data_IF_437964514307
#
_entry.id   IF_437964514307
#
_cell.length_a   1.000
_cell.length_b   1.000
_cell.length_c   1.000
_cell.angle_alpha   90.00
_cell.angle_beta   90.00
_cell.angle_gamma   90.00
#
_symmetry.space_group_name_H-M   'P 1'
#
loop_
_entity.id
_entity.type
_entity.pdbx_description
1 polymer ?
#
# COMPACT_ATOMS: atom_id res chain seq x y z
N UNK A 1 -16.04 6.73 -5.37
CA UNK A 1 -14.23 6.02 -5.39
C UNK A 1 -13.53 6.84 -6.11
N UNK A 2 -12.87 7.76 -5.28
CA UNK A 2 -11.50 8.44 -6.07
C UNK A 2 -10.61 8.16 -6.49
N UNK A 3 -10.08 8.41 -7.79
CA UNK A 3 -9.49 7.81 -8.78
C UNK A 3 -7.80 7.86 -8.29
N UNK A 4 -7.76 8.83 -7.53
CA UNK A 4 -6.22 9.40 -7.37
C UNK A 4 -5.48 8.25 -6.65
N UNK A 5 -6.42 7.24 -5.79
CA UNK A 5 -5.52 6.30 -4.69
C UNK A 5 -5.29 4.79 -5.77
N UNK A 6 -5.45 4.66 -7.11
CA UNK A 6 -5.28 3.60 -8.19
C UNK A 6 -4.03 4.34 -8.56
N UNK A 7 -3.17 3.07 -8.35
CA UNK A 7 -1.93 2.55 -8.50
C UNK A 7 -2.23 1.36 -10.10
N UNK A 8 -0.99 1.27 -10.70
CA UNK A 8 -1.20 0.30 -11.61
C UNK A 8 0.23 -0.11 -11.60
N UNK A 9 -0.13 -1.25 -11.31
CA UNK A 9 1.78 -2.10 -11.03
C UNK A 9 2.48 -2.41 -12.25
N UNK A 10 3.48 -2.19 -12.64
CA UNK A 10 4.34 -2.53 -13.43
C UNK A 10 4.51 -3.70 -13.92
N UNK A 11 4.19 -4.70 -12.58
CA UNK A 11 4.20 -6.05 -12.44
C UNK A 11 3.48 -6.62 -11.31
N UNK A 12 2.37 -6.98 -12.26
CA UNK A 12 1.15 -7.64 -11.26
C UNK A 12 1.42 -8.99 -10.80
N UNK A 13 0.88 -8.56 -9.86
CA UNK A 13 0.57 -10.13 -8.73
C UNK A 13 -0.48 -11.29 -9.23
N UNK A 14 0.04 -12.13 -9.55
CA UNK A 14 -0.68 -13.00 -9.68
C UNK A 14 -0.80 -13.90 -8.62
N UNK A 15 -2.42 -14.42 -8.59
CA UNK A 15 -2.83 -14.97 -8.08
C UNK A 15 -3.65 -16.23 -8.35
N UNK A 16 -3.47 -17.21 -8.31
CA UNK A 16 -3.81 -18.48 -9.42
C UNK A 16 -4.06 -17.85 -10.60
N UNK A 17 -5.30 -18.00 -11.02
CA UNK A 17 -6.00 -17.64 -12.53
C UNK A 17 -6.22 -15.71 -12.24
N UNK A 18 -6.18 -15.41 -11.34
CA UNK A 18 -6.40 -13.79 -11.01
C UNK A 18 -5.02 -12.87 -11.30
N UNK A 19 -5.12 -12.08 -12.18
CA UNK A 19 -4.38 -10.81 -12.53
C UNK A 19 -4.69 -9.67 -11.16
N UNK A 20 -3.83 -9.13 -10.40
CA UNK A 20 -3.99 -7.71 -9.82
C UNK A 20 -3.08 -7.08 -10.57
N UNK A 21 -3.47 -6.23 -11.89
CA UNK A 21 -2.71 -5.05 -12.21
C UNK A 21 -3.19 -3.66 -11.88
N UNK A 22 -4.38 -3.76 -11.09
CA UNK A 22 -4.43 -2.55 -10.30
C UNK A 22 -4.77 -2.73 -8.43
N UNK A 23 -4.12 -1.58 -7.86
CA UNK A 23 -4.23 -1.46 -6.38
C UNK A 23 -5.30 -0.32 -5.85
N UNK A 24 -6.23 -0.09 -5.30
CA UNK A 24 -6.38 1.16 -5.06
C UNK A 24 -6.30 1.24 -3.52
N UNK A 25 -5.71 2.28 -3.17
CA UNK A 25 -5.18 2.68 -1.75
C UNK A 25 -6.04 3.35 -0.75
N UNK A 26 -6.59 2.92 0.32
CA UNK A 26 -7.65 3.10 1.09
C UNK A 26 -7.22 4.26 2.34
N UNK A 27 -7.42 5.12 2.90
CA UNK A 27 -6.83 5.99 3.57
C UNK A 27 -6.86 5.39 5.09
N UNK A 28 -5.44 5.25 5.66
CA UNK A 28 -5.85 4.39 6.97
C UNK A 28 -6.09 5.15 8.21
N UNK A 29 -6.40 4.25 8.44
CA UNK A 29 -7.02 5.21 10.13
C UNK A 29 -6.16 4.57 11.21
N UNK A 30 -5.70 5.03 13.10
CA UNK A 30 -5.53 4.66 13.66
C UNK A 30 -4.97 2.65 13.73
N UNK A 31 -6.48 2.31 13.89
CA UNK A 31 -6.76 0.31 14.04
C UNK A 31 -5.70 -0.12 12.57
N UNK A 32 -6.04 0.69 11.47
CA UNK A 32 -5.38 0.31 9.92
C UNK A 32 -3.56 0.03 10.18
N UNK A 33 -2.90 0.85 11.20
CA UNK A 33 -1.75 0.78 11.78
C UNK A 33 -1.30 0.27 12.78
N UNK A 34 -2.29 -0.03 13.10
CA UNK A 34 -1.41 -1.42 14.40
C UNK A 34 -0.82 -2.43 14.58
N UNK A 35 0.11 -1.98 15.10
CA UNK A 35 1.42 -3.03 15.66
C UNK A 35 2.59 -2.87 14.59
N UNK A 36 2.28 -1.44 13.95
CA UNK A 36 3.61 -0.76 13.51
C UNK A 36 3.78 0.81 14.11
N UNK A 37 4.56 1.51 14.04
CA UNK A 37 4.67 2.84 14.66
C UNK A 37 4.86 3.94 13.72
N UNK A 38 3.79 5.26 14.13
CA UNK A 38 3.77 5.84 12.77
C UNK A 38 5.22 6.08 12.23
N UNK A 39 6.02 6.61 13.06
CA UNK A 39 7.45 6.80 12.31
C UNK A 39 7.86 5.93 11.26
N UNK A 40 7.67 4.39 11.58
CA UNK A 40 7.86 3.75 10.62
C UNK A 40 7.18 3.32 9.44
N UNK A 41 6.14 3.56 9.18
CA UNK A 41 5.47 4.19 8.00
C UNK A 41 5.96 5.56 7.72
N UNK A 42 5.57 6.26 8.15
CA UNK A 42 6.53 7.60 7.26
C UNK A 42 7.51 7.51 7.06
N UNK A 43 8.48 6.81 6.97
CA UNK A 43 9.92 6.67 6.75
C UNK A 43 10.13 4.91 5.91
N UNK A 44 8.70 4.96 5.20
CA UNK A 44 8.26 4.12 4.24
C UNK A 44 9.44 2.51 4.96
N UNK A 45 9.19 2.36 5.87
CA UNK A 45 10.29 1.11 5.99
C UNK A 45 9.68 -0.30 5.56
N UNK A 46 10.21 -0.85 5.31
CA UNK A 46 9.65 -2.24 4.01
C UNK A 46 9.08 -3.00 4.95
N UNK A 47 9.53 -3.66 6.52
CA UNK A 47 8.47 -4.46 7.64
C UNK A 47 6.95 -3.65 7.65
N UNK A 48 7.17 -2.61 8.19
CA UNK A 48 5.81 -1.29 8.56
C UNK A 48 5.10 -1.69 6.87
N UNK A 49 5.50 -1.12 6.32
CA UNK A 49 5.17 -1.62 4.69
C UNK A 49 4.03 -2.98 4.61
N UNK A 50 5.12 -4.06 4.76
CA UNK A 50 4.44 -5.32 4.45
C UNK A 50 3.00 -5.40 5.32
N UNK A 51 3.46 -4.73 6.76
CA UNK A 51 1.87 -5.33 7.62
C UNK A 51 1.12 -4.50 7.15
N UNK A 52 1.20 -3.07 6.89
CA UNK A 52 -0.06 -2.19 6.39
C UNK A 52 -0.44 -2.17 4.99
N UNK A 53 0.16 -2.44 4.18
CA UNK A 53 -0.71 -2.45 2.85
C UNK A 53 -1.32 -3.79 2.64
N UNK A 54 -1.73 -4.39 3.24
CA UNK A 54 -2.63 -5.42 3.23
C UNK A 54 -4.08 -5.25 3.69
N UNK A 55 -4.10 -4.19 4.73
CA UNK A 55 -5.06 -3.75 5.29
C UNK A 55 -5.74 -2.51 4.24
N UNK A 56 -4.71 -1.60 3.68
CA UNK A 56 -4.67 -0.53 2.86
C UNK A 56 -5.20 -0.95 1.51
N UNK A 57 -5.66 -2.25 0.60
CA UNK A 57 -5.10 -2.46 -0.49
C UNK A 57 -6.51 -2.99 -1.00
N UNK A 58 -6.71 -2.58 -2.17
CA UNK A 58 -8.25 -3.72 -2.56
C UNK A 58 -7.88 -3.79 -4.48
N UNK A 59 -7.74 -4.48 -4.79
CA UNK A 59 -8.17 -6.23 -3.80
C UNK A 59 -6.79 -6.15 -2.86
N UNK A 60 -7.14 -6.78 -1.49
CA UNK A 60 -6.40 -7.03 -1.12
C UNK A 60 -5.25 -7.58 -0.84
N UNK A 61 -3.86 -7.20 -0.75
CA UNK A 61 -2.73 -8.16 -0.87
C UNK A 61 -2.44 -8.99 0.22
N UNK A 62 -1.59 -9.68 0.51
CA UNK A 62 -1.04 -10.29 1.21
C UNK A 62 -0.15 -9.82 1.73
N UNK A 63 0.84 -10.24 3.01
CA UNK A 63 1.93 -9.97 3.11
C UNK A 63 3.40 -10.56 2.51
N UNK A 64 2.77 -11.79 1.78
CA UNK A 64 3.97 -12.65 1.21
C UNK A 64 3.38 -11.81 -0.43
N UNK A 65 1.89 -11.33 -1.02
CA UNK A 65 3.20 -10.33 -1.94
C UNK A 65 3.03 -9.45 -1.96
N UNK A 66 2.68 -8.85 -1.14
CA UNK A 66 3.72 -7.24 -0.58
C UNK A 66 5.18 -7.48 -0.43
N UNK A 67 5.48 -8.37 0.18
CA UNK A 67 7.18 -8.98 0.17
C UNK A 67 7.53 -9.00 -1.24
N UNK A 68 6.76 -9.56 -1.90
CA UNK A 68 7.61 -10.43 -3.43
C UNK A 68 7.09 -9.34 -4.44
N UNK A 69 6.68 -7.52 -4.05
CA UNK A 69 6.66 -6.62 -4.90
C UNK A 69 8.24 -6.38 -5.57
N UNK A 70 7.97 -5.83 -6.95
CA UNK A 70 9.58 -5.37 -7.60
C UNK A 70 9.39 -4.17 -6.78
N UNK A 71 11.05 -3.52 -6.79
CA UNK A 71 10.60 -2.31 -5.96
C UNK A 71 10.04 -1.48 -6.68
N UNK A 72 9.94 -0.99 -7.32
CA UNK A 72 9.27 0.13 -8.42
C UNK A 72 7.71 0.38 -7.82
N UNK A 73 7.21 -1.19 -7.74
CA UNK A 73 5.60 -0.88 -7.63
C UNK A 73 5.56 -0.74 -5.62
N UNK A 74 6.46 -1.29 -4.81
CA UNK A 74 6.85 -1.28 -3.50
C UNK A 74 6.82 0.49 -3.41
N UNK A 75 7.67 1.12 -3.88
CA UNK A 75 7.74 2.34 -3.86
C UNK A 75 6.48 3.35 -4.63
N UNK A 76 6.37 3.07 -5.58
CA UNK A 76 4.64 3.47 -5.80
C UNK A 76 3.86 3.82 -4.66
N UNK A 77 3.63 2.44 -4.08
CA UNK A 77 2.20 2.39 -2.85
C UNK A 77 3.23 2.94 -1.82
N UNK A 78 4.48 2.91 -1.48
CA UNK A 78 4.64 3.93 -0.39
C UNK A 78 4.70 5.33 -0.07
N UNK A 79 5.04 5.72 -1.63
CA UNK A 79 4.51 7.27 -2.07
C UNK A 79 3.38 7.77 -1.87
N UNK A 80 2.27 6.67 -2.08
CA UNK A 80 1.03 7.15 -1.27
C UNK A 80 0.32 6.78 -0.18
N UNK A 81 1.34 6.07 0.45
CA UNK A 81 1.04 5.60 2.18
C UNK A 81 1.73 6.70 3.06
N UNK A 82 2.76 7.77 2.70
CA UNK A 82 3.27 8.54 3.42
C UNK A 82 2.16 9.55 3.07
N UNK A 83 2.01 9.49 1.70
CA UNK A 83 1.15 10.83 0.93
C UNK A 83 -0.31 11.16 1.99
N UNK A 84 -0.46 9.82 2.72
CA UNK A 84 -1.52 10.25 3.61
C UNK A 84 -1.67 11.03 4.76
N UNK A 85 0.04 10.24 5.42
CA UNK A 85 0.15 11.14 6.55
C UNK A 85 0.41 12.82 6.43
N UNK A 86 0.46 13.24 5.61
CA UNK A 86 0.74 14.61 5.76
C UNK A 86 -0.57 15.07 5.97
N UNK A 87 -0.49 16.71 7.02
CA UNK A 87 -2.06 17.10 7.03
C UNK A 87 -2.75 18.08 6.07
N UNK A 88 -2.31 18.09 4.49
CA UNK A 88 -2.59 18.73 3.62
C UNK A 88 -3.19 17.65 2.73
N UNK A 89 -3.06 16.08 3.06
CA UNK A 89 -3.59 14.66 2.56
C UNK A 89 -5.46 14.97 2.13
N UNK A 90 -5.59 16.40 2.51
CA UNK A 90 -7.32 16.20 2.30
C UNK A 90 -7.08 17.45 1.45
N UNK A 91 -7.32 17.79 0.43
CA UNK A 91 -8.10 18.26 -0.46
C UNK A 91 -8.48 17.78 -2.07
#
# INVERSE_FOLDING_TARGET
>A
MNKENVITLENPVKRGEQVIEKVTLMKPNAGTLRGVSLAAVANSEVDALIKVLPRMTAPMLTEQEVAALELPDLVALAGKVVGFLSPNSVQ
#
